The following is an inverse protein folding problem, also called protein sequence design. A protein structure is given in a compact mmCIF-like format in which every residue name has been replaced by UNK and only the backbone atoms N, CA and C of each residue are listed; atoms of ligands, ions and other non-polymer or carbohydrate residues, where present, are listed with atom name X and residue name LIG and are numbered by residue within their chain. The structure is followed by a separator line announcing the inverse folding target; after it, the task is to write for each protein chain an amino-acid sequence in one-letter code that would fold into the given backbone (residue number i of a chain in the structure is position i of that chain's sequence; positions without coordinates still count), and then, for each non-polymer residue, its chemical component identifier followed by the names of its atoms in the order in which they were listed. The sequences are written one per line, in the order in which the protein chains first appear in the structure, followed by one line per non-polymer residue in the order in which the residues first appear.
data_IF_147930770339
#
_entry.id   IF_147930770339
#
_cell.length_a   1.000
_cell.length_b   1.000
_cell.length_c   1.000
_cell.angle_alpha   90.00
_cell.angle_beta   90.00
_cell.angle_gamma   90.00
#
_symmetry.space_group_name_H-M   'P 1'
#
loop_
_entity.id
_entity.type
_entity.pdbx_description
1 polymer ?
#
# COMPACT_ATOMS: atom_id res chain seq x y z
N UNK A 1 15.93 11.17 8.31
CA UNK A 1 16.27 9.63 7.80
C UNK A 1 17.44 9.27 7.98
N UNK A 2 17.76 8.10 8.68
CA UNK A 2 19.18 6.98 8.56
C UNK A 2 19.85 6.92 7.30
N UNK A 3 20.87 6.22 6.77
CA UNK A 3 21.29 6.44 5.86
C UNK A 3 20.51 5.34 4.88
N UNK A 4 20.07 4.19 5.61
CA UNK A 4 20.00 3.33 5.06
C UNK A 4 18.07 3.58 4.31
N UNK A 5 17.67 4.17 5.05
CA UNK A 5 16.42 4.75 4.93
C UNK A 5 15.97 5.18 3.73
N UNK A 6 17.28 6.31 3.95
CA UNK A 6 17.47 7.78 2.87
C UNK A 6 17.77 7.24 1.44
N UNK A 7 18.97 5.85 1.59
CA UNK A 7 18.70 5.33 0.10
C UNK A 7 17.42 4.59 -0.42
N UNK A 8 16.69 3.78 0.56
CA UNK A 8 15.75 3.40 0.20
C UNK A 8 14.50 4.16 -0.61
N UNK A 9 14.24 5.29 0.17
CA UNK A 9 13.44 6.51 0.04
C UNK A 9 13.72 6.77 -1.38
N UNK A 10 14.94 7.42 -1.55
CA UNK A 10 15.20 7.84 -2.82
C UNK A 10 15.39 6.76 -4.01
N UNK A 11 15.59 5.03 -3.78
CA UNK A 11 15.50 4.47 -4.77
C UNK A 11 13.68 4.22 -5.26
N UNK A 12 13.01 4.39 -3.97
CA UNK A 12 11.52 4.13 -4.43
C UNK A 12 10.91 5.18 -5.23
N UNK A 13 11.01 6.52 -4.82
CA UNK A 13 10.78 7.72 -5.44
C UNK A 13 11.29 7.87 -7.33
N UNK A 14 12.89 7.31 -7.71
CA UNK A 14 13.44 7.43 -8.54
C UNK A 14 12.29 6.53 -9.56
N UNK A 15 11.91 5.13 -8.76
CA UNK A 15 11.18 3.96 -9.34
C UNK A 15 9.95 4.75 -9.72
N UNK A 16 9.46 5.50 -9.02
CA UNK A 16 8.02 5.67 -9.33
C UNK A 16 8.33 7.04 -10.53
N UNK A 17 9.16 7.99 -10.31
CA UNK A 17 8.75 9.40 -11.31
C UNK A 17 9.49 8.21 -12.59
N UNK A 18 10.28 7.33 -12.59
CA UNK A 18 10.32 6.24 -13.79
C UNK A 18 9.29 5.83 -14.26
N UNK A 19 8.48 5.09 -13.82
CA UNK A 19 7.08 4.48 -13.90
C UNK A 19 6.08 5.82 -14.12
N UNK A 20 6.28 7.19 -13.76
CA UNK A 20 5.52 7.89 -13.79
C UNK A 20 5.82 8.20 -15.40
N UNK A 21 7.21 8.33 -15.62
CA UNK A 21 7.48 8.87 -17.18
C UNK A 21 6.81 8.02 -17.77
N UNK A 22 6.80 6.43 -18.20
CA UNK A 22 7.02 5.80 -19.22
C UNK A 22 5.17 5.87 -19.40
N UNK A 23 4.36 5.96 -18.38
CA UNK A 23 2.78 6.10 -18.23
C UNK A 23 2.71 7.39 -18.83
N UNK A 24 3.29 8.74 -18.81
CA UNK A 24 3.18 9.82 -19.51
C UNK A 24 3.23 9.68 -21.20
N UNK A 25 4.75 8.97 -21.27
CA UNK A 25 5.15 8.70 -22.50
C UNK A 25 3.99 8.03 -23.50
N UNK A 26 3.17 6.78 -22.68
CA UNK A 26 2.42 6.08 -23.93
C UNK A 26 1.06 6.14 -23.47
N UNK A 27 0.59 7.06 -21.95
CA UNK A 27 -0.91 7.08 -22.01
C UNK A 27 -1.47 8.70 -22.19
N UNK A 28 -0.16 9.38 -22.15
CA UNK A 28 -0.29 11.17 -22.30
C UNK A 28 -1.02 11.76 -20.75
N UNK A 29 -0.85 10.67 -19.66
CA UNK A 29 -1.28 11.13 -17.85
C UNK A 29 -0.46 10.89 -17.55
N UNK A 30 -0.14 11.70 -16.25
CA UNK A 30 1.31 11.52 -15.23
C UNK A 30 0.04 11.33 -13.82
N UNK A 31 0.75 9.99 -13.33
CA UNK A 31 0.46 9.09 -12.47
C UNK A 31 0.72 9.67 -10.99
N UNK A 32 2.01 10.59 -10.99
CA UNK A 32 3.39 10.73 -10.12
C UNK A 32 2.33 10.95 -8.56
N UNK A 33 1.34 12.02 -8.63
CA UNK A 33 0.68 12.26 -7.53
C UNK A 33 -0.25 11.23 -7.01
N UNK A 34 -0.95 9.80 -7.93
CA UNK A 34 -2.07 9.13 -7.54
C UNK A 34 -0.49 8.20 -6.96
N UNK A 35 0.63 7.92 -7.59
CA UNK A 35 0.91 6.87 -7.15
C UNK A 35 2.18 7.25 -5.76
N UNK A 36 2.23 8.56 -5.75
CA UNK A 36 3.25 8.64 -4.36
C UNK A 36 2.06 8.56 -2.86
N UNK A 37 0.88 9.30 -3.49
CA UNK A 37 -0.76 9.03 -2.74
C UNK A 37 -0.58 7.45 -2.07
N UNK A 38 -0.44 6.63 -2.82
CA UNK A 38 -0.96 5.23 -2.62
C UNK A 38 0.56 4.80 -1.46
N UNK A 39 2.02 5.07 -2.15
CA UNK A 39 3.10 5.32 -1.24
C UNK A 39 3.01 5.84 0.18
N UNK A 40 2.62 6.79 0.37
CA UNK A 40 2.69 7.53 1.62
C UNK A 40 1.57 6.85 2.58
N UNK A 41 -0.16 6.29 1.88
CA UNK A 41 -0.88 5.46 2.55
C UNK A 41 -0.18 4.45 2.93
N UNK A 42 0.66 3.53 2.74
CA UNK A 42 1.10 2.23 2.94
C UNK A 42 1.88 2.69 3.67
N UNK A 43 2.86 3.80 4.18
CA UNK A 43 4.12 4.01 4.76
C UNK A 43 3.08 4.46 6.01
N UNK A 44 2.30 5.54 6.29
CA UNK A 44 1.39 5.53 6.96
C UNK A 44 0.56 4.24 7.79
N UNK A 45 0.37 3.61 6.96
CA UNK A 45 -0.20 2.41 7.81
C UNK A 45 0.92 1.17 8.50
N UNK A 46 1.93 1.11 7.43
CA UNK A 46 3.30 0.92 8.58
C UNK A 46 3.28 1.43 9.71
N UNK A 47 3.63 2.83 9.88
CA UNK A 47 4.00 3.62 11.07
C UNK A 47 2.59 3.36 12.33
N UNK A 48 1.68 2.84 11.90
CA UNK A 48 0.24 2.36 12.56
C UNK A 48 0.54 1.30 12.99
N UNK A 49 0.82 0.18 12.87
CA UNK A 49 1.30 -0.97 13.17
C UNK A 49 2.51 -1.07 14.02
N UNK A 50 3.43 0.09 13.69
CA UNK A 50 4.83 0.05 14.20
C UNK A 50 4.62 0.55 15.70
N UNK A 51 3.36 2.12 15.81
CA UNK A 51 2.98 2.18 16.86
C UNK A 51 2.07 1.28 17.60
N UNK A 52 1.41 0.85 17.46
CA UNK A 52 0.77 -0.69 18.12
C UNK A 52 1.60 -1.43 18.55
N UNK A 53 2.84 -1.76 18.06
CA UNK A 53 4.04 -2.90 18.51
C UNK A 53 4.90 -1.98 19.86
N UNK A 54 5.18 -1.09 19.85
CA UNK A 54 5.48 -0.40 20.34
C UNK A 54 5.30 0.06 21.46
N UNK A 55 3.88 0.05 21.51
CA UNK A 55 3.09 0.84 22.82
C UNK A 55 2.36 -0.63 23.49
N UNK A 56 2.93 -2.13 22.97
CA UNK A 56 1.80 -2.81 23.25
C UNK A 56 0.22 -2.93 22.84
N UNK A 57 0.20 -2.14 22.47
CA UNK A 57 -1.77 -1.94 21.93
C UNK A 57 -1.98 -3.31 20.96
N UNK A 58 -2.75 -3.93 21.61
CA UNK A 58 -3.66 -5.39 20.73
C UNK A 58 -4.99 -4.21 20.14
N UNK A 59 -4.86 -3.77 18.66
CA UNK A 59 -6.09 -3.15 18.38
C UNK A 59 -7.46 -4.60 18.29
N UNK A 60 -8.44 -3.30 18.40
CA UNK A 60 -9.93 -4.24 18.12
C UNK A 60 -9.54 -5.20 16.56
N UNK A 61 -10.70 -6.47 16.18
CA UNK A 61 -10.23 -6.87 15.03
C UNK A 61 -10.63 -5.87 13.67
N UNK A 62 -11.70 -5.06 13.93
CA UNK A 62 -11.87 -4.12 12.40
C UNK A 62 -10.86 -3.26 12.67
N UNK A 63 -10.46 -2.54 13.75
CA UNK A 63 -9.12 -1.76 13.54
C UNK A 63 -8.06 -2.06 13.11
N UNK A 64 -7.79 -3.17 13.14
CA UNK A 64 -6.45 -4.17 12.44
C UNK A 64 -6.90 -4.84 11.00
N UNK A 65 -8.10 -4.69 11.04
CA UNK A 65 -8.22 -4.80 9.46
C UNK A 65 -8.24 -4.03 8.73
N UNK A 66 -9.12 -2.97 9.26
CA UNK A 66 -8.94 -1.70 8.68
C UNK A 66 -7.92 -0.59 7.89
N UNK A 67 -6.33 -1.01 8.86
CA UNK A 67 -5.41 -0.46 8.85
C UNK A 67 -4.64 -1.99 7.74
N UNK A 68 -4.49 -3.20 8.32
CA UNK A 68 -4.35 -4.30 7.98
C UNK A 68 -4.30 -4.35 6.46
N UNK A 69 -5.45 -4.15 5.63
CA UNK A 69 -5.75 -3.97 4.58
C UNK A 69 -5.17 -2.91 3.55
N UNK A 70 -4.42 -1.94 4.40
CA UNK A 70 -3.77 -0.47 3.69
C UNK A 70 -2.41 -1.05 3.58
N UNK A 71 -2.05 -1.85 5.01
CA UNK A 71 -0.21 -1.96 5.26
C UNK A 71 -0.28 -3.37 4.65
N UNK A 72 -1.22 -4.33 3.23
CA UNK A 72 -1.02 -5.32 2.86
C UNK A 72 0.13 -4.43 1.35
N UNK A 73 -0.20 -3.62 1.40
CA UNK A 73 0.64 -2.98 -0.02
C UNK A 73 -0.44 -2.97 -1.50
N UNK A 74 -1.40 -3.88 -1.32
CA UNK A 74 -1.99 -4.28 -2.45
C UNK A 74 -2.32 -3.04 -3.50
N UNK A 75 -3.18 -2.50 -2.29
CA UNK A 75 -3.60 -0.96 -3.12
C UNK A 75 -2.35 -0.29 -3.85
N UNK A 76 -1.22 -0.62 -3.54
CA UNK A 76 0.00 0.05 -4.52
C UNK A 76 -0.04 -0.41 -5.83
N UNK A 77 -0.05 -2.01 -5.27
CA UNK A 77 0.16 -2.59 -6.66
C UNK A 77 -1.19 -2.38 -7.89
N UNK A 78 -2.15 -2.34 -7.69
CA UNK A 78 -3.18 -2.21 -8.37
C UNK A 78 -3.59 -0.87 -8.50
N UNK A 79 -3.10 0.09 -7.87
CA UNK A 79 -3.02 1.61 -8.73
C UNK A 79 -2.10 1.55 -9.74
N UNK A 80 -0.60 0.90 -9.71
CA UNK A 80 0.71 0.83 -10.50
C UNK A 80 0.04 -0.04 -11.75
N UNK A 81 -0.69 -1.14 -11.62
CA UNK A 81 -1.27 -1.73 -12.02
C UNK A 81 -2.35 -0.86 -13.15
N UNK A 82 -3.11 -0.04 -12.94
CA UNK A 82 -4.12 0.54 -13.48
C UNK A 82 -3.59 1.39 -14.73
N UNK A 83 -2.60 2.15 -13.79
CA UNK A 83 -1.96 3.14 -15.28
C UNK A 83 -1.15 2.83 -15.46
N UNK A 84 -0.37 1.54 -15.69
CA UNK A 84 0.37 0.65 -16.67
C UNK A 84 -0.57 0.19 -17.33
N UNK A 85 -1.42 -0.17 -17.48
CA UNK A 85 -2.25 -0.81 -18.30
C UNK A 85 -3.42 0.17 -19.46
N UNK A 86 -3.03 1.36 -18.31
CA UNK A 86 -3.46 2.67 -19.61
C UNK A 86 -4.75 2.89 -19.95
N UNK A 87 -6.13 1.30 -19.45
CA UNK A 87 -7.21 1.19 -19.97
C UNK A 87 -8.46 2.44 -19.29
N UNK A 88 -8.85 3.03 -19.92
CA UNK A 88 -9.94 3.90 -19.68
C UNK A 88 -8.93 5.14 -18.06
N UNK A 89 -8.13 5.37 -18.56
CA UNK A 89 -7.51 6.45 -18.11
C UNK A 89 -8.39 7.84 -17.81
N UNK A 90 -9.56 8.43 -17.17
CA UNK A 90 -10.08 9.81 -17.15
C UNK A 90 -10.13 10.16 -15.47
N UNK A 91 -10.23 11.36 -15.22
CA UNK A 91 -10.24 11.89 -14.31
C UNK A 91 -11.03 11.46 -12.86
N UNK A 92 -12.01 10.96 -13.40
CA UNK A 92 -12.98 10.48 -12.90
C UNK A 92 -12.82 9.25 -12.30
N UNK A 93 -11.93 8.17 -13.24
CA UNK A 93 -11.45 6.78 -12.74
C UNK A 93 -10.47 6.64 -11.84
N UNK A 94 -9.25 8.21 -11.73
CA UNK A 94 -8.45 8.38 -11.10
C UNK A 94 -9.15 8.61 -10.02
N UNK A 95 -9.85 9.51 -9.68
CA UNK A 95 -10.42 9.74 -8.60
C UNK A 95 -10.81 8.78 -7.79
N UNK A 96 -11.45 7.64 -8.48
CA UNK A 96 -11.79 6.30 -7.98
C UNK A 96 -11.16 5.92 -7.27
N UNK A 97 -10.08 5.57 -7.98
CA UNK A 97 -9.07 4.58 -7.84
C UNK A 97 -8.35 5.08 -6.78
N UNK A 98 -7.58 6.35 -6.50
CA UNK A 98 -7.64 7.11 -5.50
C UNK A 98 -8.06 7.30 -3.92
N UNK A 99 -9.81 6.77 -4.32
CA UNK A 99 -10.27 6.91 -2.94
C UNK A 99 -10.72 5.23 -2.26
N UNK A 100 -9.72 4.47 -2.62
CA UNK A 100 -9.77 3.11 -2.35
C UNK A 100 -11.31 2.32 -2.70
N UNK A 101 -11.44 2.32 -3.63
CA UNK A 101 -12.80 1.77 -4.04
C UNK A 101 -12.95 -0.03 -3.30
N UNK A 102 -14.44 -0.60 -3.55
CA UNK A 102 -14.37 -1.63 -3.08
C UNK A 102 -13.75 -2.98 -3.22
N UNK A 103 -13.39 -2.76 -4.94
CA UNK A 103 -12.64 -3.75 -5.39
C UNK A 103 -11.00 -3.72 -4.99
N UNK A 104 -10.56 -2.70 -4.87
CA UNK A 104 -9.19 -2.24 -3.65
C UNK A 104 -8.82 -2.85 -2.69
N UNK A 105 -10.21 -2.71 -2.04
CA UNK A 105 -10.54 -2.92 -0.36
C UNK A 105 -10.77 -4.42 -0.21
N UNK A 106 -11.41 -4.85 -0.74
CA UNK A 106 -12.11 -6.06 -0.63
C UNK A 106 -10.88 -7.24 -1.35
N UNK A 107 -9.95 -6.91 -2.42
CA UNK A 107 -8.90 -7.43 -2.80
C UNK A 107 -7.54 -7.37 -1.22
N UNK A 108 -7.18 -6.52 -0.98
CA UNK A 108 -6.25 -5.90 -0.09
C UNK A 108 -6.48 -6.90 1.09
N UNK A 109 -8.27 -6.93 1.90
CA UNK A 109 -8.55 -7.20 3.23
C UNK A 109 -8.33 -8.86 2.60
N UNK A 110 -8.65 -9.51 1.78
CA UNK A 110 -8.27 -10.74 1.31
C UNK A 110 -7.00 -11.37 1.34
N UNK A 111 -6.10 -10.50 0.95
CA UNK A 111 -4.52 -11.00 0.68
C UNK A 111 -4.38 -10.58 2.04
N UNK A 112 -4.67 -9.92 2.83
CA UNK A 112 -4.37 -9.79 4.18
C UNK A 112 -4.55 -11.16 5.22
N UNK A 113 -5.97 -11.35 5.06
CA UNK A 113 -6.25 -12.63 6.07
C UNK A 113 -5.76 -13.42 5.11
N UNK A 114 -5.45 -13.44 4.36
CA UNK A 114 -4.83 -15.21 3.94
C UNK A 114 -3.56 -14.89 4.07
N UNK A 115 -2.79 -13.78 4.49
CA UNK A 115 -1.18 -13.72 5.04
C UNK A 115 -1.40 -14.42 6.40
N UNK A 116 -2.31 -13.94 6.95
CA UNK A 116 -2.41 -13.45 8.51
C UNK A 116 -2.80 -15.44 8.70
N UNK A 117 -3.26 -16.21 7.77
CA UNK A 117 -3.63 -17.45 8.14
C UNK A 117 -2.04 -18.25 7.90
N UNK A 118 -1.31 -17.93 7.06
CA UNK A 118 -0.02 -18.59 6.74
C UNK A 118 1.08 -18.01 7.85
N UNK A 119 0.61 -16.72 8.11
CA UNK A 119 2.14 -16.86 9.51
C UNK A 119 1.36 -16.97 10.71
N UNK A 120 0.31 -17.46 11.19
CA UNK A 120 -0.11 -17.81 12.69
C UNK A 120 0.30 -18.26 13.06
N UNK A 121 0.97 -19.36 12.05
CA UNK A 121 1.92 -20.72 13.31
C UNK A 121 3.53 -20.36 13.24
N UNK A 122 4.09 -19.72 12.69
CA UNK A 122 5.18 -18.66 12.64
C UNK A 122 5.40 -17.98 14.27
N UNK A 123 4.18 -16.94 14.33
CA UNK A 123 4.24 -15.99 15.28
C UNK A 123 4.07 -16.22 16.06
N UNK A 124 3.24 -17.24 16.74
CA UNK A 124 2.82 -17.97 17.64
C UNK A 124 3.96 -18.02 18.63
N UNK A 125 5.10 -18.18 18.12
CA UNK A 125 6.21 -19.10 18.62
C UNK A 125 7.47 -17.43 18.98
N UNK A 126 6.84 -16.82 18.45
CA UNK A 126 7.83 -15.24 18.71
C UNK A 126 6.98 -13.87 19.10
N UNK A 127 5.91 -14.04 19.32
CA UNK A 127 5.17 -12.88 19.98
C UNK A 127 5.09 -11.76 19.09
N UNK A 128 4.65 -11.77 17.85
CA UNK A 128 4.59 -10.08 17.22
C UNK A 128 3.34 -10.06 17.35
N UNK A 129 2.73 -8.77 17.66
CA UNK A 129 1.74 -8.24 18.27
C UNK A 129 0.51 -7.75 17.30
N UNK A 130 1.05 -8.21 16.06
CA UNK A 130 0.26 -8.28 14.85
C UNK A 130 0.61 -9.33 13.74
N UNK A 131 -0.89 -9.69 13.74
CA UNK A 131 -0.64 -10.79 12.63
C UNK A 131 -1.58 -10.22 11.39
#
# INVERSE_FOLDING_TARGET
LPEYMKMCFKTLDDITNEISTKVHKEHKWNPVGSLRKAWASLCNAFLVEAKWFASGHVPKAEEYLKNGAVSSGVHVVLVHLFFLLGHGITKENVDLVDDFPGIISSTATILRLWDDLGSAKVNANHMQVVN
#
